data_IF_378676153763
#
_entry.id   IF_378676153763
#
_cell.length_a   1.000
_cell.length_b   1.000
_cell.length_c   1.000
_cell.angle_alpha   90.00
_cell.angle_beta   90.00
_cell.angle_gamma   90.00
#
_symmetry.space_group_name_H-M   'P 1'
#
loop_
_entity.id
_entity.type
_entity.pdbx_description
1 polymer ?
#
# COMPACT_ATOMS: atom_id res chain seq x y z
N UNK A 1 20.41 44.51 -54.59
CA UNK A 1 19.55 45.61 -53.78
C UNK A 1 18.30 44.76 -53.39
N UNK A 2 18.02 45.30 -52.41
CA UNK A 2 17.21 44.75 -51.12
C UNK A 2 16.72 43.33 -50.96
N UNK A 3 16.89 42.51 -49.81
CA UNK A 3 17.15 43.31 -48.25
C UNK A 3 15.81 42.75 -47.40
N UNK A 4 16.45 41.81 -46.31
CA UNK A 4 15.47 41.69 -45.45
C UNK A 4 14.37 41.39 -45.03
N UNK A 5 13.48 40.50 -43.91
CA UNK A 5 14.23 40.00 -42.73
C UNK A 5 13.58 38.42 -42.43
N UNK A 6 14.34 37.53 -41.83
CA UNK A 6 14.49 36.93 -40.43
C UNK A 6 13.54 37.39 -39.58
N UNK A 7 12.73 36.01 -39.51
CA UNK A 7 11.67 36.29 -38.19
C UNK A 7 11.91 34.57 -37.57
N UNK A 8 12.40 34.86 -36.54
CA UNK A 8 13.09 33.65 -35.14
C UNK A 8 11.89 33.54 -34.36
N UNK A 9 11.82 32.38 -33.31
CA UNK A 9 10.30 31.64 -33.15
C UNK A 9 9.86 32.95 -32.06
N UNK A 10 8.50 32.96 -31.59
CA UNK A 10 7.67 32.98 -30.50
C UNK A 10 8.59 32.23 -29.61
N UNK A 11 8.18 32.90 -28.35
CA UNK A 11 8.84 32.60 -26.81
C UNK A 11 7.94 30.93 -26.60
N UNK A 12 8.47 30.27 -26.32
CA UNK A 12 7.93 29.26 -25.48
C UNK A 12 7.98 29.46 -24.01
N UNK A 13 6.72 29.79 -23.21
CA UNK A 13 6.38 30.29 -21.96
C UNK A 13 6.68 29.58 -21.51
N UNK A 14 7.90 28.60 -20.49
CA UNK A 14 7.97 27.93 -19.93
C UNK A 14 7.07 27.61 -18.29
N UNK A 15 5.96 27.81 -17.83
CA UNK A 15 5.62 27.84 -16.95
C UNK A 15 5.99 26.83 -15.94
N UNK A 16 7.10 27.38 -15.69
CA UNK A 16 7.87 26.25 -13.93
C UNK A 16 6.93 27.24 -13.25
N UNK A 17 5.96 26.61 -13.15
CA UNK A 17 4.91 26.40 -11.17
C UNK A 17 5.43 25.34 -10.78
N UNK A 18 6.74 25.67 -10.07
CA UNK A 18 7.27 24.79 -9.44
C UNK A 18 5.91 24.95 -7.97
N UNK A 19 5.35 23.89 -7.69
CA UNK A 19 4.76 23.30 -6.94
C UNK A 19 5.52 23.25 -5.67
N UNK A 20 5.08 24.06 -4.70
CA UNK A 20 5.80 24.01 -3.48
C UNK A 20 4.65 23.22 -2.85
N UNK A 21 3.67 22.80 -3.17
CA UNK A 21 2.58 22.04 -2.38
C UNK A 21 3.21 20.62 -2.06
N UNK A 22 3.80 20.07 -2.55
CA UNK A 22 4.41 18.79 -2.79
C UNK A 22 5.63 18.31 -1.62
N UNK A 23 6.32 19.19 -1.35
CA UNK A 23 6.61 18.92 0.45
C UNK A 23 6.12 19.06 1.68
N UNK A 24 5.36 19.90 1.57
CA UNK A 24 4.69 20.52 2.84
C UNK A 24 3.81 18.98 3.67
N UNK A 25 2.89 18.05 2.44
CA UNK A 25 2.22 17.32 3.32
C UNK A 25 3.46 15.49 3.85
N UNK A 26 4.44 15.29 3.03
CA UNK A 26 5.59 14.43 3.15
C UNK A 26 6.47 14.44 4.64
N UNK A 27 6.60 15.90 5.27
CA UNK A 27 7.01 15.92 6.38
C UNK A 27 5.73 15.84 7.86
N UNK A 28 4.68 15.54 7.72
CA UNK A 28 3.83 15.05 8.91
C UNK A 28 3.29 13.84 8.81
N UNK A 29 4.05 13.10 7.97
CA UNK A 29 3.60 11.45 7.72
C UNK A 29 4.95 11.12 8.11
N UNK A 30 6.18 11.54 7.59
CA UNK A 30 7.10 11.40 8.46
C UNK A 30 7.38 10.95 10.82
N UNK A 31 6.81 12.68 10.36
CA UNK A 31 6.57 12.64 11.50
C UNK A 31 5.65 11.95 12.13
N UNK A 32 4.53 11.46 11.74
CA UNK A 32 3.51 10.19 12.48
C UNK A 32 4.20 9.02 12.46
N UNK A 33 5.56 8.86 11.69
CA UNK A 33 6.37 7.35 12.09
C UNK A 33 7.28 7.51 12.98
N UNK A 34 7.54 8.89 13.52
CA UNK A 34 8.44 9.06 14.35
C UNK A 34 8.20 9.53 15.86
N UNK A 35 6.95 9.47 15.67
CA UNK A 35 6.04 9.75 17.25
C UNK A 35 5.75 8.38 17.34
N UNK A 36 5.82 7.63 18.72
CA UNK A 36 4.81 6.85 19.32
C UNK A 36 3.57 7.66 19.53
N UNK A 37 2.28 6.76 18.70
CA UNK A 37 0.63 7.09 18.82
C UNK A 37 0.80 6.47 20.87
N UNK A 38 0.87 7.42 21.88
CA UNK A 38 0.53 7.46 23.15
C UNK A 38 -1.11 7.74 23.05
N UNK A 39 -1.70 6.58 23.05
CA UNK A 39 -2.92 6.83 24.25
C UNK A 39 -4.15 7.03 22.93
N UNK A 40 -4.70 5.49 22.35
CA UNK A 40 -6.18 5.30 22.70
C UNK A 40 -6.17 4.80 23.87
N UNK A 41 -7.34 5.28 24.37
CA UNK A 41 -7.64 4.65 25.95
C UNK A 41 -8.18 3.71 25.65
N UNK A 42 -7.40 2.20 26.20
CA UNK A 42 -8.22 1.98 26.95
C UNK A 42 -8.55 1.97 28.57
N UNK A 43 -9.67 1.08 28.96
CA UNK A 43 -11.11 1.31 29.40
C UNK A 43 -10.47 1.89 30.69
N UNK A 44 -11.02 2.83 31.34
CA UNK A 44 -10.52 2.62 33.30
C UNK A 44 -10.87 1.54 33.64
N UNK A 45 -9.62 0.71 34.25
CA UNK A 45 -9.49 -0.29 35.61
C UNK A 45 -9.22 0.95 36.75
N UNK A 46 -10.33 1.27 37.39
CA UNK A 46 -9.35 1.75 38.64
C UNK A 46 -9.10 1.29 39.30
N UNK A 47 -7.56 0.88 39.75
CA UNK A 47 -6.72 0.39 40.97
C UNK A 47 -5.39 0.48 40.60
N UNK A 48 -4.46 1.20 41.19
CA UNK A 48 -3.24 1.31 41.67
C UNK A 48 -2.29 2.24 40.97
N UNK A 49 -2.07 3.44 41.68
CA UNK A 49 -1.25 4.15 41.65
C UNK A 49 0.22 3.33 42.03
N UNK A 50 0.66 2.95 40.57
CA UNK A 50 2.15 2.44 40.39
C UNK A 50 3.54 3.50 39.90
N UNK A 51 4.05 3.65 40.15
CA UNK A 51 5.79 4.86 39.81
C UNK A 51 5.83 4.38 38.27
N UNK A 52 5.65 4.95 37.36
CA UNK A 52 6.44 4.69 36.08
C UNK A 52 7.57 4.07 36.29
N UNK A 53 7.92 2.93 35.88
CA UNK A 53 8.98 2.34 36.37
C UNK A 53 9.88 2.95 34.47
N UNK A 54 11.37 3.10 34.71
CA UNK A 54 12.26 4.18 33.80
C UNK A 54 11.91 2.94 33.07
N UNK A 55 12.10 3.38 31.76
CA UNK A 55 12.39 2.49 30.66
C UNK A 55 13.58 1.71 30.68
N UNK A 56 14.01 0.60 30.79
CA UNK A 56 15.03 -0.17 30.96
C UNK A 56 15.40 -0.67 29.25
N UNK A 57 16.53 0.46 29.50
CA UNK A 57 17.25 0.06 27.91
C UNK A 57 17.44 -1.10 28.16
N UNK A 58 17.09 -2.21 27.47
CA UNK A 58 17.31 -3.78 27.40
C UNK A 58 18.62 -3.66 26.75
N UNK A 59 19.72 -4.24 27.87
CA UNK A 59 20.80 -4.71 27.01
C UNK A 59 20.81 -4.67 25.21
N UNK A 60 21.07 -4.68 24.59
CA UNK A 60 21.76 -5.04 23.10
C UNK A 60 22.24 -6.25 23.25
N UNK A 61 21.48 -7.34 23.32
CA UNK A 61 22.05 -8.36 23.12
C UNK A 61 22.52 -9.03 22.15
N UNK A 62 23.37 -9.28 22.41
CA UNK A 62 24.27 -9.57 20.63
C UNK A 62 23.62 -10.52 19.71
N UNK A 63 23.57 -10.44 18.38
CA UNK A 63 22.65 -10.81 17.49
C UNK A 63 23.03 -12.23 17.22
N UNK A 64 21.96 -13.24 17.35
CA UNK A 64 22.49 -14.43 17.55
C UNK A 64 21.33 -15.16 16.24
N UNK A 65 21.31 -15.60 15.11
CA UNK A 65 20.75 -15.93 13.95
C UNK A 65 20.28 -17.43 14.18
N UNK A 66 21.11 -18.11 15.65
CA UNK A 66 20.10 -19.42 15.80
C UNK A 66 19.38 -19.41 17.15
N UNK A 67 18.86 -18.21 17.33
CA UNK A 67 18.44 -18.06 18.81
C UNK A 67 16.61 -18.96 18.25
N UNK A 68 16.63 -19.41 19.03
CA UNK A 68 15.05 -20.33 18.97
C UNK A 68 15.07 -21.13 17.79
N UNK A 69 16.26 -22.03 17.64
CA UNK A 69 16.87 -23.03 16.41
C UNK A 69 16.69 -24.24 17.38
N UNK A 70 16.24 -25.47 17.44
CA UNK A 70 17.09 -26.88 18.03
C UNK A 70 18.30 -26.41 17.40
N UNK A 71 19.23 -27.94 17.87
CA UNK A 71 20.81 -28.15 17.27
C UNK A 71 20.74 -28.66 16.29
N UNK A 72 19.42 -29.21 15.85
CA UNK A 72 19.67 -30.31 14.09
C UNK A 72 19.31 -29.06 13.23
N UNK A 73 18.59 -27.61 13.59
CA UNK A 73 18.60 -26.56 13.05
C UNK A 73 16.62 -26.15 12.78
N UNK A 74 16.03 -27.25 13.66
CA UNK A 74 14.71 -27.37 13.34
C UNK A 74 14.34 -26.02 13.70
N UNK A 75 12.98 -25.43 13.70
CA UNK A 75 11.90 -24.43 14.14
C UNK A 75 10.97 -25.28 15.16
N UNK A 76 10.66 -25.10 16.27
CA UNK A 76 9.93 -25.93 16.97
C UNK A 76 8.76 -25.22 17.16
N UNK A 77 7.90 -26.06 16.37
CA UNK A 77 6.17 -25.26 15.87
C UNK A 77 5.30 -25.90 16.67
N UNK A 78 4.85 -25.08 17.73
CA UNK A 78 3.66 -25.43 18.15
C UNK A 78 1.95 -25.09 18.03
N UNK A 79 1.41 -25.87 18.44
CA UNK A 79 -0.10 -25.78 17.92
C UNK A 79 -0.38 -24.33 18.05
N UNK A 80 -1.69 -23.63 17.49
CA UNK A 80 -2.39 -22.83 17.77
C UNK A 80 -2.70 -23.17 19.45
N UNK A 81 -3.18 -22.16 20.66
CA UNK A 81 -4.34 -22.17 21.55
C UNK A 81 -5.53 -23.01 21.31
N UNK A 82 -6.17 -23.62 21.85
CA UNK A 82 -7.38 -23.73 21.55
C UNK A 82 -8.55 -23.50 22.25
N UNK A 83 -8.17 -22.15 22.45
CA UNK A 83 -9.12 -20.91 23.04
C UNK A 83 -8.66 -20.26 21.22
N UNK A 84 -8.12 -19.87 20.65
CA UNK A 84 -8.11 -19.72 19.31
C UNK A 84 -9.22 -19.98 18.65
N UNK A 85 -10.55 -19.39 18.41
CA UNK A 85 -11.54 -20.16 17.71
C UNK A 85 -11.37 -19.52 16.02
N UNK A 86 -11.77 -20.45 14.89
CA UNK A 86 -11.29 -20.27 13.53
C UNK A 86 -9.91 -20.36 13.26
N UNK A 87 -9.05 -21.52 13.75
CA UNK A 87 -7.66 -21.24 13.92
C UNK A 87 -6.88 -20.87 12.32
N UNK A 88 -7.98 -21.41 11.26
CA UNK A 88 -7.16 -21.29 9.83
C UNK A 88 -7.04 -19.76 9.45
N UNK A 89 -7.89 -19.01 10.18
CA UNK A 89 -7.66 -17.75 9.79
C UNK A 89 -6.69 -16.76 11.18
N UNK A 90 -5.49 -17.88 11.47
CA UNK A 90 -4.80 -17.41 12.02
C UNK A 90 -3.12 -17.34 11.49
N UNK A 91 -1.77 -17.00 11.87
CA UNK A 91 -1.15 -17.56 11.55
C UNK A 91 0.26 -17.62 12.42
N UNK A 92 0.36 -19.01 13.02
CA UNK A 92 1.71 -18.89 13.80
C UNK A 92 3.05 -18.66 13.87
N UNK A 93 3.73 -17.74 14.01
CA UNK A 93 5.08 -17.24 13.90
C UNK A 93 5.76 -17.88 14.78
N UNK A 94 6.56 -18.74 15.01
CA UNK A 94 7.69 -19.78 16.17
C UNK A 94 8.45 -18.67 16.29
N UNK A 95 9.15 -18.83 17.52
CA UNK A 95 9.94 -18.13 18.15
C UNK A 95 10.85 -17.73 17.34
N UNK A 96 11.76 -18.92 16.80
CA UNK A 96 13.27 -18.62 15.84
C UNK A 96 13.05 -18.20 14.96
N UNK A 97 11.34 -17.75 14.49
CA UNK A 97 11.12 -17.21 13.33
C UNK A 97 11.36 -15.43 13.79
N UNK A 98 11.48 -15.05 14.91
CA UNK A 98 11.32 -13.68 15.64
C UNK A 98 12.99 -13.47 15.56
N UNK A 99 13.47 -13.00 15.19
CA UNK A 99 15.00 -12.48 15.03
C UNK A 99 15.33 -11.50 15.78
N UNK A 100 16.27 -11.06 17.08
CA UNK A 100 16.57 -9.72 18.06
C UNK A 100 17.30 -8.96 17.02
N UNK A 101 17.48 -7.68 17.17
CA UNK A 101 18.13 -6.47 16.81
C UNK A 101 17.67 -5.73 15.69
N UNK A 102 18.46 -4.92 14.80
CA UNK A 102 18.08 -3.69 14.31
C UNK A 102 17.69 -4.44 12.54
N UNK A 103 17.52 -3.41 11.88
CA UNK A 103 16.87 -3.63 10.15
C UNK A 103 18.24 -4.19 9.54
N UNK A 104 19.12 -3.27 10.06
CA UNK A 104 20.75 -4.00 9.61
C UNK A 104 21.01 -5.52 9.61
N UNK A 105 20.76 -5.88 11.40
CA UNK A 105 21.27 -7.16 11.94
C UNK A 105 20.50 -8.26 11.42
N UNK A 106 19.19 -7.64 10.59
CA UNK A 106 17.99 -8.95 10.28
C UNK A 106 18.23 -9.25 8.97
N UNK A 107 18.97 -8.54 8.22
CA UNK A 107 19.25 -8.06 6.50
C UNK A 107 19.44 -9.79 6.13
N UNK A 108 18.28 -10.22 4.83
CA UNK A 108 17.96 -11.08 4.64
C UNK A 108 17.32 -12.17 5.56
N UNK A 109 16.79 -11.90 6.77
CA UNK A 109 15.57 -12.97 7.77
C UNK A 109 14.89 -12.35 7.33
N UNK A 110 14.55 -11.14 8.21
CA UNK A 110 13.26 -10.34 8.22
C UNK A 110 13.49 -8.87 7.49
N UNK A 111 14.21 -8.45 7.11
CA UNK A 111 14.97 -7.32 5.87
C UNK A 111 15.31 -7.43 4.84
N UNK A 112 14.58 -7.32 4.12
CA UNK A 112 14.98 -7.54 2.54
C UNK A 112 14.99 -6.30 2.08
N UNK A 113 16.49 -6.39 0.67
CA UNK A 113 16.62 -5.37 0.18
C UNK A 113 16.22 -6.17 -1.32
N UNK A 114 15.47 -5.90 -2.18
CA UNK A 114 15.48 -7.00 -3.22
C UNK A 114 15.60 -5.64 -4.36
N UNK A 115 16.36 -6.07 -5.69
CA UNK A 115 16.74 -5.14 -6.79
C UNK A 115 15.18 -5.05 -7.66
N UNK A 116 14.82 -4.25 -8.49
CA UNK A 116 14.00 -4.20 -9.38
C UNK A 116 14.35 -4.07 -10.75
N UNK A 117 14.39 -5.09 -11.73
CA UNK A 117 14.38 -4.34 -13.20
C UNK A 117 13.58 -5.12 -13.56
N UNK A 118 13.41 -4.09 -14.88
CA UNK A 118 12.33 -4.45 -16.01
C UNK A 118 12.62 -3.03 -17.43
N UNK A 119 12.18 -3.70 -18.30
CA UNK A 119 12.12 -3.06 -19.53
C UNK A 119 11.18 -2.77 -20.27
N UNK A 120 10.67 -1.54 -20.63
CA UNK A 120 9.16 -1.52 -21.80
C UNK A 120 9.32 -0.78 -22.57
N UNK A 121 8.59 -0.76 -23.97
CA UNK A 121 9.45 -0.20 -24.77
C UNK A 121 9.12 1.27 -25.08
N UNK A 122 7.91 2.17 -24.61
CA UNK A 122 7.67 3.65 -24.07
C UNK A 122 8.65 4.07 -23.08
N UNK A 123 9.19 3.54 -22.05
CA UNK A 123 9.85 3.91 -20.99
C UNK A 123 11.22 3.63 -20.64
N UNK A 124 11.80 2.61 -21.48
CA UNK A 124 12.98 2.43 -22.00
C UNK A 124 13.38 1.15 -20.22
N UNK A 125 14.68 0.87 -20.17
CA UNK A 125 14.58 0.50 -19.25
C UNK A 125 15.01 0.90 -17.79
N UNK A 126 14.29 -0.39 -16.86
CA UNK A 126 13.85 0.41 -15.20
C UNK A 126 14.62 -0.44 -14.18
N UNK A 127 14.80 0.64 -13.62
CA UNK A 127 15.94 0.24 -12.09
C UNK A 127 15.31 0.65 -10.74
N UNK A 128 15.37 0.06 -9.80
CA UNK A 128 14.74 0.49 -8.42
C UNK A 128 15.18 -1.03 -6.98
N UNK A 129 15.09 -0.60 -6.27
CA UNK A 129 15.04 -0.96 -5.18
C UNK A 129 13.46 -1.36 -4.41
N UNK A 130 12.79 -2.23 -3.68
CA UNK A 130 12.52 -2.73 -2.36
C UNK A 130 12.97 -3.30 -1.35
N UNK A 131 12.65 -1.87 -0.66
CA UNK A 131 13.14 -2.32 0.99
C UNK A 131 11.97 -2.82 2.20
N UNK A 132 12.14 -4.23 2.28
CA UNK A 132 10.74 -4.39 3.53
C UNK A 132 11.54 -4.98 4.99
N UNK A 133 10.60 -4.89 6.23
CA UNK A 133 11.31 -5.24 7.23
C UNK A 133 9.40 -5.63 7.75
N UNK A 134 9.60 -6.69 8.17
CA UNK A 134 8.59 -7.67 8.14
C UNK A 134 8.16 -7.42 9.68
N UNK A 135 9.42 -6.69 10.58
CA UNK A 135 8.93 -6.73 12.07
C UNK A 135 10.19 -5.05 12.77
N UNK A 136 9.73 -3.76 11.58
CA UNK A 136 10.60 -3.07 11.32
C UNK A 136 10.90 -2.18 12.96
N UNK A 137 9.43 -2.68 13.87
CA UNK A 137 9.87 -1.85 15.20
C UNK A 137 9.88 -2.61 16.52
N UNK A 138 10.22 -4.15 15.94
CA UNK A 138 10.99 -5.09 16.96
C UNK A 138 9.40 -5.56 17.94
N UNK A 139 8.23 -5.48 17.16
CA UNK A 139 6.77 -5.45 17.81
C UNK A 139 6.51 -7.38 17.59
N UNK A 140 7.34 -8.35 17.50
CA UNK A 140 7.42 -9.54 17.23
C UNK A 140 6.48 -9.78 16.11
N UNK A 141 6.69 -9.31 14.92
CA UNK A 141 5.77 -9.30 13.80
C UNK A 141 4.36 -8.85 14.33
N UNK A 142 4.27 -7.76 15.16
CA UNK A 142 2.87 -7.08 14.86
C UNK A 142 2.98 -6.27 13.49
N UNK A 143 4.02 -5.91 12.95
CA UNK A 143 3.77 -4.99 11.95
C UNK A 143 4.91 -5.50 10.72
N UNK A 144 4.87 -4.37 10.09
CA UNK A 144 5.30 -4.58 8.34
C UNK A 144 5.33 -3.15 7.68
N UNK A 145 6.80 -3.29 7.12
CA UNK A 145 6.67 -1.82 6.70
C UNK A 145 7.77 -2.15 5.48
N UNK A 146 7.38 -1.30 4.02
CA UNK A 146 7.96 -1.42 3.06
C UNK A 146 7.94 0.01 2.30
N UNK A 147 8.86 -0.04 1.73
CA UNK A 147 9.33 1.05 0.63
C UNK A 147 9.79 0.40 -0.33
N UNK A 148 9.15 1.12 -1.49
CA UNK A 148 9.81 0.53 -3.07
C UNK A 148 10.10 1.81 -3.99
N UNK A 149 11.09 1.83 -4.91
CA UNK A 149 11.64 3.17 -5.34
C UNK A 149 11.87 2.17 -6.88
N UNK A 150 11.70 2.80 -7.98
CA UNK A 150 12.09 2.55 -8.77
C UNK A 150 12.18 3.81 -9.94
N UNK A 151 13.04 3.85 -10.95
CA UNK A 151 12.93 5.30 -12.33
C UNK A 151 13.38 4.08 -13.23
N UNK A 152 13.01 4.70 -15.13
CA UNK A 152 13.14 4.39 -16.00
C UNK A 152 14.32 5.43 -16.99
N UNK A 153 14.85 4.92 -17.79
CA UNK A 153 15.70 5.72 -18.63
C UNK A 153 15.08 7.10 -19.16
N UNK A 154 13.70 6.71 -19.31
CA UNK A 154 13.12 7.90 -20.18
C UNK A 154 12.13 9.07 -19.31
N UNK A 155 12.40 8.05 -17.51
CA UNK A 155 12.30 8.84 -16.44
C UNK A 155 10.98 8.66 -16.04
N UNK A 156 10.30 7.98 -15.79
CA UNK A 156 9.29 7.64 -15.17
C UNK A 156 9.54 6.64 -14.04
N UNK A 157 8.89 7.26 -12.83
CA UNK A 157 8.97 7.18 -11.52
C UNK A 157 8.10 6.53 -11.04
N UNK A 158 8.50 5.48 -9.70
CA UNK A 158 7.47 5.22 -8.49
C UNK A 158 8.23 5.19 -7.14
N UNK A 159 7.30 5.87 -6.34
CA UNK A 159 8.46 6.12 -5.10
C UNK A 159 7.42 6.04 -3.76
N UNK A 160 7.12 4.63 -3.57
CA UNK A 160 5.74 4.26 -2.52
C UNK A 160 5.99 3.62 -0.87
N UNK A 161 5.58 3.81 -0.26
CA UNK A 161 5.98 3.36 0.91
C UNK A 161 4.60 2.60 1.37
N UNK A 162 4.63 1.23 2.29
CA UNK A 162 3.33 0.71 2.69
C UNK A 162 3.67 0.74 4.57
N UNK A 163 2.97 0.49 5.16
CA UNK A 163 3.30 0.49 6.64
C UNK A 163 2.04 -0.92 6.95
N UNK A 164 1.76 -1.78 7.34
CA UNK A 164 0.37 -2.44 8.23
C UNK A 164 1.19 -2.69 9.70
N UNK A 165 -0.34 -2.96 10.64
CA UNK A 165 0.28 -3.46 11.68
C UNK A 165 -1.48 -4.37 11.99
N UNK A 166 -1.21 -5.77 12.27
CA UNK A 166 -2.27 -6.45 12.60
C UNK A 166 -2.27 -6.32 14.00
N UNK A 167 -3.91 -6.17 13.82
CA UNK A 167 -4.75 -5.61 15.20
C UNK A 167 -5.17 -6.91 16.50
N UNK A 168 -5.54 -7.93 15.67
CA UNK A 168 -5.38 -9.24 16.31
C UNK A 168 -3.92 -9.85 16.65
N UNK A 169 -3.27 -9.75 17.61
CA UNK A 169 -1.73 -10.39 17.76
C UNK A 169 -1.59 -11.10 18.78
N UNK A 170 -1.54 -11.96 19.19
CA UNK A 170 -1.17 -12.69 20.64
C UNK A 170 0.43 -13.37 20.53
N UNK A 171 0.44 -13.25 22.09
CA UNK A 171 1.96 -13.79 22.36
C UNK A 171 1.50 -15.51 23.11
N UNK A 172 2.26 -16.63 22.68
CA UNK A 172 1.85 -18.19 22.69
C UNK A 172 3.31 -18.50 23.54
N UNK A 173 2.51 -19.24 24.85
CA UNK A 173 3.74 -19.34 26.32
C UNK A 173 4.60 -20.32 25.78
N UNK A 174 5.61 -19.76 26.30
CA UNK A 174 7.04 -20.95 25.96
C UNK A 174 7.07 -20.96 23.88
N UNK A 175 6.56 -20.30 23.06
CA UNK A 175 6.39 -20.65 21.80
C UNK A 175 6.66 -18.76 21.10
N UNK A 176 6.03 -18.94 19.76
CA UNK A 176 6.28 -17.81 19.51
C UNK A 176 4.69 -16.41 19.79
N UNK A 177 4.74 -16.50 18.35
CA UNK A 177 3.61 -15.60 18.10
C UNK A 177 2.07 -15.96 16.88
N UNK A 178 0.56 -15.66 17.71
CA UNK A 178 0.07 -15.66 16.51
C UNK A 178 -1.01 -14.22 16.16
N UNK A 179 -1.06 -14.00 14.93
CA UNK A 179 -1.73 -13.00 14.21
C UNK A 179 -2.66 -13.23 13.55
N UNK A 180 -4.35 -12.77 13.61
CA UNK A 180 -5.23 -13.04 12.45
C UNK A 180 -4.98 -12.33 11.47
N UNK A 181 -4.78 -12.33 10.41
CA UNK A 181 -4.68 -11.92 8.99
C UNK A 181 -5.89 -10.92 8.32
N UNK A 182 -7.27 -10.73 9.08
CA UNK A 182 -8.20 -10.34 8.37
C UNK A 182 -7.83 -8.91 9.25
N UNK A 183 -7.74 -9.10 10.36
CA UNK A 183 -7.57 -7.64 11.39
C UNK A 183 -6.36 -7.04 11.36
N UNK A 184 -6.44 -5.78 10.55
CA UNK A 184 -5.37 -5.04 10.45
C UNK A 184 -5.58 -3.57 10.00
N UNK A 185 -5.06 -2.49 10.26
CA UNK A 185 -4.28 -1.32 10.40
C UNK A 185 -3.08 -0.81 8.90
N UNK A 186 -3.96 -0.37 7.91
CA UNK A 186 -2.65 -0.11 6.76
C UNK A 186 -2.49 1.33 6.65
N UNK A 187 -1.22 1.92 6.20
CA UNK A 187 -1.18 3.18 5.89
C UNK A 187 -0.34 2.74 4.34
N UNK A 188 -0.37 3.55 3.81
CA UNK A 188 0.36 3.60 2.05
C UNK A 188 0.39 5.14 1.72
N UNK A 189 1.60 5.45 0.98
CA UNK A 189 1.59 7.03 0.34
C UNK A 189 3.01 6.52 -0.64
N UNK A 190 2.89 7.57 -1.24
CA UNK A 190 3.88 7.62 -2.33
C UNK A 190 3.76 8.60 -3.69
N UNK A 191 4.34 8.47 -4.38
CA UNK A 191 4.34 9.73 -5.83
C UNK A 191 4.55 8.49 -7.04
N UNK A 192 3.88 8.96 -7.79
CA UNK A 192 4.28 8.15 -9.38
C UNK A 192 4.55 8.97 -10.19
N UNK A 193 5.06 8.94 -11.42
CA UNK A 193 5.35 9.79 -12.54
C UNK A 193 4.88 8.93 -14.03
N UNK A 194 3.72 8.71 -14.50
CA UNK A 194 4.00 7.59 -15.23
C UNK A 194 3.88 8.40 -16.96
N UNK A 195 4.46 8.49 -17.98
CA UNK A 195 4.69 9.02 -18.98
C UNK A 195 4.04 9.00 -20.11
N UNK A 196 3.27 7.93 -20.09
CA UNK A 196 2.26 6.73 -21.13
C UNK A 196 0.60 6.61 -21.10
N UNK A 197 0.51 8.09 -19.98
CA UNK A 197 -1.20 7.52 -19.68
C UNK A 197 -1.79 7.37 -20.97
N UNK A 198 -2.75 6.14 -21.75
CA UNK A 198 -3.19 6.70 -23.15
C UNK A 198 -4.50 7.19 -22.59
N UNK A 199 -4.98 8.36 -23.57
CA UNK A 199 -6.61 8.66 -23.52
C UNK A 199 -6.90 8.30 -24.76
N UNK A 200 -8.54 8.09 -25.09
CA UNK A 200 -8.96 7.81 -26.47
C UNK A 200 -10.42 8.60 -26.41
N UNK A 201 -10.37 10.01 -25.82
CA UNK A 201 -11.08 10.64 -25.96
C UNK A 201 -12.93 10.59 -25.10
N UNK A 202 -13.81 11.12 -25.09
CA UNK A 202 -15.21 10.73 -24.40
C UNK A 202 -16.18 10.15 -25.17
N UNK A 203 -16.91 9.37 -24.73
CA UNK A 203 -18.09 9.04 -25.15
C UNK A 203 -17.94 7.51 -25.62
N UNK A 204 -19.23 7.03 -26.44
CA UNK A 204 -18.87 5.49 -26.78
C UNK A 204 -18.62 5.42 -28.31
N UNK A 205 -18.55 6.78 -28.88
CA UNK A 205 -18.08 6.78 -30.29
C UNK A 205 -16.36 6.71 -30.44
N UNK A 206 -15.72 6.61 -29.82
CA UNK A 206 -14.33 6.72 -29.74
C UNK A 206 -13.57 5.13 -30.12
N UNK A 207 -12.45 5.35 -30.78
CA UNK A 207 -12.08 4.26 -31.57
C UNK A 207 -10.39 4.69 -31.09
N UNK A 208 -9.58 2.83 -31.48
CA UNK A 208 -8.36 3.08 -31.28
C UNK A 208 -7.63 4.38 -31.88
N UNK A 209 -7.98 5.11 -32.84
CA UNK A 209 -7.61 6.12 -33.82
C UNK A 209 -7.10 7.83 -32.93
N UNK A 210 -8.26 7.33 -31.98
CA UNK A 210 -8.93 8.79 -31.35
C UNK A 210 -7.84 8.97 -30.14
N UNK A 211 -6.96 7.88 -29.82
CA UNK A 211 -5.74 7.74 -28.95
C UNK A 211 -4.41 8.93 -28.58
N UNK A 212 -4.56 9.33 -27.94
CA UNK A 212 -4.03 10.82 -27.47
C UNK A 212 -3.41 9.95 -26.18
N UNK A 213 -1.94 10.62 -26.05
CA UNK A 213 -1.11 10.24 -24.53
C UNK A 213 -1.24 11.65 -23.35
N UNK A 214 -0.73 11.48 -22.06
CA UNK A 214 -0.49 12.36 -21.36
C UNK A 214 0.66 11.80 -20.27
N UNK A 215 1.26 13.07 -19.59
CA UNK A 215 2.02 11.89 -18.47
C UNK A 215 0.98 12.58 -17.05
N UNK A 216 1.21 11.61 -16.34
CA UNK A 216 0.56 11.83 -14.88
C UNK A 216 1.29 12.10 -14.36
N UNK A 217 1.37 13.04 -12.99
CA UNK A 217 2.32 12.98 -11.88
C UNK A 217 0.97 12.85 -10.63
N UNK A 218 1.16 12.09 -10.06
CA UNK A 218 0.91 11.70 -8.78
C UNK A 218 1.35 11.30 -7.55
N UNK A 219 0.69 12.10 -6.78
CA UNK A 219 1.39 12.16 -5.09
C UNK A 219 -0.32 11.24 -4.11
N UNK A 220 -0.15 10.34 -4.04
CA UNK A 220 -0.67 9.90 -2.83
C UNK A 220 -0.38 9.61 -1.60
N UNK A 221 -1.58 9.55 -0.89
CA UNK A 221 -2.02 9.07 0.90
C UNK A 221 -3.16 8.36 1.40
N UNK A 222 -2.89 7.11 2.05
CA UNK A 222 -4.15 6.83 2.57
C UNK A 222 -4.00 5.77 3.67
N UNK A 223 -4.79 5.96 4.53
CA UNK A 223 -4.90 4.85 5.45
C UNK A 223 -6.31 4.34 6.07
N UNK A 224 -6.90 2.85 5.79
CA UNK A 224 -7.59 2.03 6.03
C UNK A 224 -7.21 0.85 7.43
N UNK A 225 -8.76 0.64 7.74
CA UNK A 225 -9.15 -0.26 8.63
C UNK A 225 -9.30 -1.55 8.29
N UNK A 226 -9.54 -2.60 8.23
CA UNK A 226 -10.13 -3.90 8.42
C UNK A 226 -10.47 -4.65 9.37
N UNK A 227 -11.23 -5.14 9.67
CA UNK A 227 -11.32 -6.04 10.62
C UNK A 227 -12.89 -6.88 10.91
N UNK A 228 -12.26 -7.95 11.03
CA UNK A 228 -13.16 -9.21 11.52
C UNK A 228 -14.76 -8.63 12.37
N UNK A 229 -15.87 -9.02 12.25
CA UNK A 229 -17.01 -8.67 13.66
C UNK A 229 -16.45 -10.08 14.42
N UNK A 230 -16.89 -9.28 15.52
CA UNK A 230 -17.00 -10.19 16.73
C UNK A 230 -17.36 -11.32 16.94
N UNK A 231 -17.68 -12.31 17.17
CA UNK A 231 -18.18 -14.00 17.49
C UNK A 231 -19.47 -13.36 17.45
N UNK A 232 -20.61 -14.61 17.50
CA UNK A 232 -20.36 -15.45 16.15
C UNK A 232 -20.39 -14.73 14.49
N UNK A 233 -20.37 -14.17 14.13
CA UNK A 233 -20.43 -12.86 13.16
C UNK A 233 -19.02 -12.84 12.33
N UNK A 234 -18.09 -13.22 12.63
CA UNK A 234 -16.50 -13.37 12.19
C UNK A 234 -16.15 -13.65 10.71
N UNK A 235 -17.28 -14.44 10.67
CA UNK A 235 -17.40 -14.56 8.83
C UNK A 235 -17.38 -13.29 8.24
N UNK A 236 -18.10 -12.04 8.86
CA UNK A 236 -18.40 -10.94 8.20
C UNK A 236 -17.14 -9.96 8.85
N UNK A 237 -16.41 -9.24 7.81
CA UNK A 237 -15.54 -7.80 7.69
C UNK A 237 -16.03 -6.75 7.20
N UNK A 238 -15.61 -5.95 7.65
CA UNK A 238 -15.79 -4.47 7.14
C UNK A 238 -13.98 -3.63 7.40
N UNK A 239 -14.54 -2.92 6.02
CA UNK A 239 -13.36 -1.92 5.93
C UNK A 239 -14.19 -1.07 5.77
N UNK A 240 -13.02 0.20 6.39
CA UNK A 240 -13.21 1.47 6.12
C UNK A 240 -11.71 2.36 6.09
N UNK A 241 -11.91 3.04 4.91
CA UNK A 241 -10.69 4.31 4.86
C UNK A 241 -10.84 5.48 4.02
N UNK A 242 -9.63 6.45 4.06
CA UNK A 242 -9.36 7.48 3.38
C UNK A 242 -8.32 7.50 2.42
N UNK A 243 -8.15 8.31 1.68
CA UNK A 243 -7.38 8.16 0.43
C UNK A 243 -7.52 9.69 -0.06
N UNK A 244 -6.37 10.22 -0.79
CA UNK A 244 -6.10 11.51 -0.67
C UNK A 244 -4.84 11.33 -1.97
N UNK A 245 -5.62 12.05 -3.18
CA UNK A 245 -4.84 11.83 -4.52
C UNK A 245 -4.26 13.44 -4.92
N UNK A 246 -3.33 13.83 -5.66
CA UNK A 246 -3.18 14.97 -6.49
C UNK A 246 -2.04 14.76 -7.14
N UNK A 247 -3.38 14.99 -8.57
CA UNK A 247 -2.56 15.22 -9.87
C UNK A 247 -1.93 16.22 -10.54
N UNK A 248 -1.04 16.12 -10.85
CA UNK A 248 -0.36 17.44 -12.25
C UNK A 248 0.43 16.37 -13.99
N UNK A 249 -0.94 17.02 -14.56
CA UNK A 249 -0.85 16.37 -16.15
C UNK A 249 -0.05 17.00 -16.29
N UNK A 250 0.56 16.58 -17.38
CA UNK A 250 2.00 16.99 -18.86
C UNK A 250 1.93 16.19 -19.95
N UNK A 251 2.27 17.22 -20.51
CA UNK A 251 2.54 16.83 -22.00
C UNK A 251 2.83 14.93 -21.78
N UNK A 252 2.20 14.30 -22.99
CA UNK A 252 2.71 13.12 -22.91
C UNK A 252 4.02 12.59 -24.08
N UNK A 253 4.53 11.50 -23.49
CA UNK A 253 5.76 10.63 -24.23
C UNK A 253 5.56 9.97 -25.09
N UNK A 254 4.28 9.34 -25.48
CA UNK A 254 4.19 8.18 -26.44
C UNK A 254 4.11 8.86 -27.57
N UNK A 255 5.43 8.51 -28.36
CA UNK A 255 5.80 8.96 -29.78
C UNK A 255 4.65 9.19 -30.97
N UNK A 256 3.65 8.19 -31.13
CA UNK A 256 3.14 7.98 -31.91
C UNK A 256 1.63 8.13 -32.17
N UNK A 257 1.38 8.99 -30.90
CA UNK A 257 0.28 9.70 -30.81
C UNK A 257 0.27 11.46 -30.23
N UNK A 258 -0.53 11.86 -31.03
CA UNK A 258 -0.28 13.29 -30.09
C UNK A 258 -1.04 13.30 -28.75
N UNK A 259 -0.39 14.28 -28.22
CA UNK A 259 -0.46 14.90 -26.96
C UNK A 259 -1.87 15.40 -26.75
N UNK A 260 -2.66 15.11 -25.30
CA UNK A 260 -3.95 14.71 -24.80
C UNK A 260 -3.78 16.81 -24.47
N UNK A 261 -3.01 17.55 -24.20
CA UNK A 261 -3.03 18.95 -24.10
C UNK A 261 -3.06 19.89 -25.50
N UNK A 262 -2.45 19.10 -26.54
CA UNK A 262 -2.73 19.78 -27.69
C UNK A 262 -4.43 19.44 -28.62
N UNK A 263 -4.58 17.70 -27.99
CA UNK A 263 -6.17 17.95 -28.60
C UNK A 263 -7.24 17.87 -28.00
N UNK A 264 -7.10 18.25 -26.60
CA UNK A 264 -7.88 18.37 -25.68
C UNK A 264 -7.62 19.39 -24.50
N UNK A 265 -7.49 20.67 -25.36
CA UNK A 265 -6.85 21.77 -24.13
C UNK A 265 -7.57 22.18 -23.08
N UNK A 266 -8.91 22.26 -23.26
CA UNK A 266 -9.48 22.83 -22.26
C UNK A 266 -9.83 21.83 -21.17
N UNK A 267 -10.37 20.30 -21.70
CA UNK A 267 -10.51 19.07 -21.31
C UNK A 267 -9.16 18.94 -19.64
N UNK A 268 -7.99 19.31 -20.63
CA UNK A 268 -6.66 18.65 -19.91
C UNK A 268 -6.11 20.01 -19.39
N UNK A 269 -6.12 21.55 -19.11
CA UNK A 269 -6.47 22.14 -18.52
C UNK A 269 -7.04 22.41 -17.27
N UNK A 270 -8.77 21.61 -16.77
CA UNK A 270 -9.69 21.32 -15.94
C UNK A 270 -9.48 20.58 -15.09
N UNK A 271 -8.63 19.24 -15.93
CA UNK A 271 -7.61 17.96 -14.91
C UNK A 271 -6.70 18.30 -14.77
N UNK A 272 -5.91 19.03 -15.04
CA UNK A 272 -4.54 19.75 -14.40
C UNK A 272 -4.89 19.98 -12.58
N UNK A 273 -3.63 20.07 -11.92
CA UNK A 273 -3.44 20.16 -10.45
C UNK A 273 -5.22 19.87 -9.52
N UNK A 274 -5.36 18.42 -10.12
CA UNK A 274 -6.64 18.10 -9.45
C UNK A 274 -5.87 17.51 -7.90
N UNK A 275 -6.88 17.97 -7.25
CA UNK A 275 -7.26 17.18 -5.93
C UNK A 275 -8.32 16.38 -5.31
N UNK A 276 -8.32 14.81 -5.32
CA UNK A 276 -9.46 14.68 -4.55
C UNK A 276 -9.15 13.70 -3.02
N UNK A 277 -10.35 14.12 -1.83
CA UNK A 277 -10.61 12.93 -1.53
C UNK A 277 -11.48 11.79 -1.13
N UNK A 278 -11.04 10.63 -1.81
CA UNK A 278 -11.68 9.58 -1.35
C UNK A 278 -11.90 8.64 0.18
N UNK A 279 -13.32 8.52 0.18
CA UNK A 279 -13.45 7.64 1.73
C UNK A 279 -13.75 6.31 0.92
N UNK A 280 -13.40 5.17 1.55
CA UNK A 280 -13.61 3.70 0.98
C UNK A 280 -14.52 3.16 2.32
N UNK A 281 -15.69 2.33 2.24
CA UNK A 281 -16.65 1.24 2.82
C UNK A 281 -16.51 -0.01 2.41
N UNK A 282 -16.35 -1.24 3.30
CA UNK A 282 -16.65 -2.77 2.14
C UNK A 282 -17.09 -2.98 3.78
N UNK A 283 -18.21 -4.09 3.20
CA UNK A 283 -18.53 -5.27 4.27
C UNK A 283 -18.32 -6.35 3.34
N UNK A 284 -18.00 -7.46 4.09
CA UNK A 284 -17.75 -8.41 3.43
C UNK A 284 -17.68 -9.84 4.34
N UNK A 285 -18.99 -10.91 3.84
CA UNK A 285 -18.90 -11.81 4.38
C UNK A 285 -17.90 -12.79 3.65
N UNK A 286 -17.53 -13.81 4.06
CA UNK A 286 -16.27 -14.43 3.95
C UNK A 286 -15.97 -15.86 4.22
N UNK A 287 -16.46 -16.81 3.94
CA UNK A 287 -16.85 -17.83 4.70
C UNK A 287 -15.26 -19.34 4.32
N UNK A 288 -14.42 -18.39 3.12
CA UNK A 288 -13.35 -18.84 2.59
C UNK A 288 -12.50 -19.64 3.49
N UNK A 289 -11.90 -20.80 3.51
CA UNK A 289 -10.94 -21.70 4.06
C UNK A 289 -9.69 -20.88 3.90
N UNK A 290 -9.25 -20.40 3.07
CA UNK A 290 -8.16 -19.51 2.87
C UNK A 290 -8.49 -17.97 1.91
N UNK A 291 -7.41 -16.78 2.52
CA UNK A 291 -7.56 -15.54 1.32
C UNK A 291 -7.10 -15.72 0.40
N UNK A 292 -5.89 -16.44 0.26
CA UNK A 292 -4.89 -16.56 -0.68
C UNK A 292 -5.29 -17.62 -1.60
N UNK A 293 -5.44 -18.89 -1.29
CA UNK A 293 -5.65 -20.18 -2.25
C UNK A 293 -6.77 -21.03 -1.92
N UNK A 294 -8.54 -20.31 -1.41
CA UNK A 294 -9.75 -20.93 -1.21
C UNK A 294 -9.46 -22.65 -1.93
N UNK A 295 -10.18 -23.80 -1.49
CA UNK A 295 -10.49 -24.82 -1.41
C UNK A 295 -11.75 -24.90 -1.43
N UNK A 296 -12.74 -24.20 -0.64
CA UNK A 296 -13.93 -24.05 -0.14
C UNK A 296 -14.51 -22.88 0.21
N UNK A 297 -15.61 -23.21 0.08
CA UNK A 297 -16.58 -21.65 0.75
C UNK A 297 -17.17 -20.61 -0.64
N UNK A 298 -17.19 -19.12 0.16
CA UNK A 298 -17.64 -18.41 -0.70
C UNK A 298 -17.35 -17.01 -0.27
N UNK A 299 -17.09 -15.85 -0.72
CA UNK A 299 -17.14 -14.45 -0.62
C UNK A 299 -18.11 -14.00 -1.21
N UNK A 300 -18.91 -12.87 -0.65
CA UNK A 300 -19.79 -11.78 -1.19
C UNK A 300 -19.40 -10.78 -0.35
N UNK A 301 -19.41 -9.49 -0.87
CA UNK A 301 -18.49 -8.34 -0.87
C UNK A 301 -19.23 -7.57 -1.65
N UNK A 302 -19.64 -6.21 -0.14
CA UNK A 302 -20.56 -4.55 -1.44
C UNK A 302 -19.11 -3.70 -0.68
N UNK A 303 -18.87 -2.74 -1.57
CA UNK A 303 -18.02 -2.09 -1.30
C UNK A 303 -18.65 -0.58 -2.02
N UNK A 304 -18.11 0.51 -1.62
CA UNK A 304 -18.82 2.23 -1.87
C UNK A 304 -17.41 2.80 -1.72
N UNK A 305 -17.21 3.66 -3.23
CA UNK A 305 -15.65 4.44 -2.87
C UNK A 305 -16.73 6.12 -3.29
N UNK A 306 -16.67 7.10 -2.04
CA UNK A 306 -17.17 7.97 -2.36
C UNK A 306 -15.91 8.91 -2.33
N UNK A 307 -15.92 10.11 -3.54
CA UNK A 307 -15.03 11.19 -3.49
C UNK A 307 -15.96 12.61 -2.90
N UNK A 308 -16.54 12.66 -1.79
CA UNK A 308 -16.48 14.00 -1.35
C UNK A 308 -16.37 15.15 -1.57
N UNK A 309 -14.89 15.31 -1.68
CA UNK A 309 -14.18 16.63 -1.58
C UNK A 309 -13.12 16.28 -3.06
N UNK A 310 -13.39 17.06 -3.99
CA UNK A 310 -12.28 16.43 -5.10
C UNK A 310 -12.35 18.41 -5.84
N UNK A 311 -11.85 18.60 -6.79
CA UNK A 311 -11.24 20.01 -7.58
C UNK A 311 -12.38 19.93 -8.34
N UNK A 312 -13.37 21.26 -8.55
CA UNK A 312 -14.16 21.45 -9.07
C UNK A 312 -15.66 21.26 -8.37
N UNK A 313 -15.28 20.60 -7.19
CA UNK A 313 -16.58 19.83 -6.40
C UNK A 313 -18.07 19.97 -6.78
N UNK A 314 -17.60 18.37 -7.67
CA UNK A 314 -18.42 17.52 -8.00
C UNK A 314 -18.69 16.45 -6.82
N UNK A 315 -19.70 15.81 -6.02
CA UNK A 315 -19.37 14.39 -5.40
C UNK A 315 -19.58 13.16 -6.15
N UNK A 316 -18.75 12.64 -6.18
CA UNK A 316 -19.32 11.32 -6.81
C UNK A 316 -19.21 9.91 -5.86
N UNK A 317 -20.10 8.99 -6.38
CA UNK A 317 -19.73 7.88 -5.73
C UNK A 317 -19.94 6.64 -6.57
N UNK A 318 -18.78 5.55 -5.90
CA UNK A 318 -19.03 4.07 -6.81
C UNK A 318 -19.60 3.10 -6.03
N UNK A 319 -20.31 2.37 -6.61
CA UNK A 319 -20.58 0.78 -5.83
C UNK A 319 -20.27 -0.05 -6.49
N UNK A 320 -20.08 -1.25 -5.89
CA UNK A 320 -19.86 -2.94 -6.63
C UNK A 320 -20.13 -3.71 -5.21
N UNK A 321 -20.55 -4.83 -5.89
CA UNK A 321 -20.66 -6.00 -5.68
C UNK A 321 -20.14 -7.70 -6.00
N UNK A 322 -19.24 -8.00 -5.50
CA UNK A 322 -18.22 -8.69 -5.84
C UNK A 322 -19.06 -10.21 -5.16
N UNK A 323 -18.74 -11.38 -6.03
CA UNK A 323 -19.27 -13.12 -5.13
C UNK A 323 -18.25 -13.56 -5.93
N UNK A 324 -17.67 -14.86 -4.69
CA UNK A 324 -16.66 -15.37 -5.55
C UNK A 324 -17.59 -16.82 -4.86
N UNK A 325 -16.92 -17.97 -5.15
CA UNK A 325 -17.10 -19.29 -4.65
C UNK A 325 -16.54 -20.42 -5.24
N UNK A 326 -15.90 -21.78 -3.97
CA UNK A 326 -14.68 -22.43 -4.11
C UNK A 326 -15.16 -23.21 -3.84
N UNK A 327 -14.72 -24.39 -4.66
CA UNK A 327 -15.72 -25.65 -4.44
C UNK A 327 -14.55 -26.88 -4.97
N UNK A 328 -14.19 -27.97 -4.19
CA UNK A 328 -13.71 -29.04 -5.07
C UNK A 328 -13.43 -29.50 -5.98
N UNK A 329 -12.96 -29.45 -7.23
CA UNK A 329 -12.99 -30.65 -8.09
C UNK A 329 -12.05 -31.74 -7.80
N UNK A 330 -12.57 -32.96 -8.54
CA UNK A 330 -12.00 -34.41 -8.22
C UNK A 330 -10.60 -33.89 -8.80
N UNK A 331 -9.18 -34.06 -8.32
CA UNK A 331 -8.13 -34.25 -8.75
C UNK A 331 -7.80 -34.98 -10.24
N UNK A 332 -7.71 -34.42 -11.38
CA UNK A 332 -6.96 -35.10 -12.78
C UNK A 332 -5.81 -35.86 -12.20
N UNK A 333 -4.84 -35.67 -11.17
CA UNK A 333 -3.79 -36.37 -10.78
C UNK A 333 -3.20 -36.17 -9.82
N UNK A 334 -3.86 -36.10 -8.42
CA UNK A 334 -4.03 -36.35 -7.11
C UNK A 334 -4.85 -36.98 -6.69
N UNK A 335 -4.32 -38.30 -5.99
CA UNK A 335 -4.66 -39.45 -5.15
C UNK A 335 -4.47 -39.07 -3.87
#
# INVERSE_FOLDING_TARGET
MSGTLVGTPKGRIQNRRCSLFSWALLLPLLGLLLYPLSGVANELSTNGTDPAEPIQKKARTAYNPFAGMEKDGRIPKKGLPDDIKNPGRWRYVPEGRIKPGNVIDRLFVSSFITPIVFYEQDVGAGGGIAVTDIDFRQQRRREFAGIFLSYTTEGQQRYSMVWQRWLNHREIKDGGIAFEERSFLRGRGGYAKTLTVRFFGLGTDTTADDETSYTDEVTYGGLFVQQSFPQPGDNAVYQLGINTEHHNLSQGYASSVPSTDEEYPLLFDSSDDYGMLRLNGMLRYDTRDSQHSPYKGGLIELSIDGVPLQSGNSAAATTALEGNWAFKVPGLFHD
#
